data_IF_951557060070
#
_entry.id   IF_951557060070
#
_cell.length_a   1.000
_cell.length_b   1.000
_cell.length_c   1.000
_cell.angle_alpha   90.00
_cell.angle_beta   90.00
_cell.angle_gamma   90.00
#
_symmetry.space_group_name_H-M   'P 1'
#
loop_
_entity.id
_entity.type
_entity.pdbx_description
1 polymer ?
#
# COMPACT_ATOMS: atom_id res chain seq x y z
N UNK A 1 -22.84 7.39 2.64
CA UNK A 1 -21.41 6.34 2.41
C UNK A 1 -22.09 5.74 1.07
N UNK A 2 -20.82 5.66 0.35
CA UNK A 2 -20.89 4.49 -0.72
C UNK A 2 -19.32 4.31 -0.93
N UNK A 3 -18.58 3.08 -1.52
CA UNK A 3 -17.94 2.57 -2.10
C UNK A 3 -18.50 2.30 -3.62
N UNK A 4 -17.27 3.00 -4.65
CA UNK A 4 -17.10 2.52 -6.28
C UNK A 4 -16.25 2.05 -6.73
N UNK A 5 -16.27 0.90 -7.44
CA UNK A 5 -14.57 0.33 -8.16
C UNK A 5 -14.91 1.12 -9.81
N UNK A 6 -13.70 1.77 -9.92
CA UNK A 6 -13.31 1.93 -11.89
C UNK A 6 -11.95 1.41 -11.84
N UNK A 7 -11.83 1.39 -13.24
CA UNK A 7 -10.52 0.62 -13.93
C UNK A 7 -9.33 2.04 -13.58
N UNK A 8 -8.26 1.44 -13.37
CA UNK A 8 -7.20 2.15 -13.18
C UNK A 8 -6.30 1.68 -14.29
N UNK A 9 -6.13 0.46 -14.95
CA UNK A 9 -5.59 0.19 -16.04
C UNK A 9 -4.69 -1.16 -15.83
N UNK A 10 -3.53 -0.95 -16.77
CA UNK A 10 -3.42 -2.84 -16.72
C UNK A 10 -1.43 -2.20 -16.45
N UNK A 11 -1.29 -3.37 -15.57
CA UNK A 11 0.35 -3.05 -14.94
C UNK A 11 1.39 -3.48 -16.60
N UNK A 12 2.61 -3.50 -16.62
CA UNK A 12 3.70 -4.19 -17.55
C UNK A 12 3.31 -5.82 -17.69
N UNK A 13 3.06 -6.24 -16.14
CA UNK A 13 2.75 -7.96 -16.07
C UNK A 13 1.09 -8.50 -16.82
N UNK A 14 0.12 -7.38 -17.62
CA UNK A 14 -0.82 -7.37 -17.89
C UNK A 14 -2.24 -7.54 -16.85
N UNK A 15 -1.68 -7.22 -15.94
CA UNK A 15 -2.75 -7.63 -14.33
C UNK A 15 -3.60 -6.45 -14.68
N UNK A 16 -4.54 -6.50 -14.17
CA UNK A 16 -5.72 -5.15 -14.36
C UNK A 16 -6.01 -4.40 -12.63
N UNK A 17 -5.53 -3.10 -12.77
CA UNK A 17 -5.51 -2.62 -11.35
C UNK A 17 -6.86 -1.55 -11.21
N UNK A 18 -6.94 -1.44 -10.25
CA UNK A 18 -8.53 -1.23 -9.81
C UNK A 18 -8.15 -0.09 -8.82
N UNK A 19 -9.42 1.48 -9.38
CA UNK A 19 -9.66 2.11 -7.61
C UNK A 19 -10.68 1.95 -7.37
N UNK A 20 -10.37 2.17 -5.79
CA UNK A 20 -11.86 2.31 -5.21
C UNK A 20 -11.81 3.44 -4.45
N UNK A 21 -12.77 4.28 -5.32
CA UNK A 21 -13.25 5.44 -4.19
C UNK A 21 -14.52 5.30 -2.99
N UNK A 22 -14.09 5.82 -1.90
CA UNK A 22 -14.53 5.83 -0.99
C UNK A 22 -15.10 7.31 -0.20
N UNK A 23 -16.62 7.44 -0.47
CA UNK A 23 -17.05 8.55 0.06
C UNK A 23 -18.22 8.90 1.27
N UNK A 24 -17.82 9.43 2.15
CA UNK A 24 -18.14 9.84 2.75
C UNK A 24 -19.45 10.50 3.25
N UNK A 25 -20.53 10.83 4.19
CA UNK A 25 -21.53 11.59 3.84
C UNK A 25 -21.75 13.05 3.80
N UNK A 26 -20.52 13.28 3.84
CA UNK A 26 -20.27 15.07 3.72
C UNK A 26 -19.62 15.41 2.75
N UNK A 27 -19.40 13.76 1.91
CA UNK A 27 -18.86 14.28 0.11
C UNK A 27 -17.25 13.75 0.44
N UNK A 28 -16.77 14.25 1.52
CA UNK A 28 -15.05 14.19 1.33
C UNK A 28 -14.93 12.26 0.46
N UNK A 29 -13.73 12.46 0.09
CA UNK A 29 -13.45 11.10 -1.27
C UNK A 29 -11.87 10.81 -0.62
N UNK A 30 -11.76 9.57 -0.78
CA UNK A 30 -10.58 9.17 -0.82
C UNK A 30 -10.43 7.80 -1.76
N UNK A 31 -9.51 7.56 -2.41
CA UNK A 31 -9.10 6.96 -3.59
C UNK A 31 -8.07 5.87 -3.83
N UNK A 32 -8.22 5.00 -3.16
CA UNK A 32 -7.06 3.99 -3.15
C UNK A 32 -7.13 2.82 -4.40
N UNK A 33 -6.06 2.39 -4.09
CA UNK A 33 -6.08 0.91 -5.52
C UNK A 33 -5.10 -0.31 -5.01
N UNK A 34 -5.61 -1.20 -5.57
CA UNK A 34 -4.95 -3.04 -5.57
C UNK A 34 -3.89 -2.89 -5.95
N UNK A 35 -2.94 -1.89 -6.42
CA UNK A 35 -1.90 -2.02 -7.06
C UNK A 35 -0.73 -1.32 -5.93
N UNK A 36 0.12 -2.15 -5.35
CA UNK A 36 0.92 -1.39 -4.37
C UNK A 36 -0.28 -0.88 -2.75
N UNK A 37 -1.46 -1.23 -2.63
CA UNK A 37 -2.64 -0.58 -2.07
C UNK A 37 -2.18 0.84 -1.91
N UNK A 38 -2.16 1.34 -2.91
CA UNK A 38 -1.86 3.35 -2.66
C UNK A 38 -3.32 3.84 -2.29
N UNK A 39 -3.11 4.89 -1.64
CA UNK A 39 -4.06 6.15 -1.44
C UNK A 39 -3.04 7.06 -2.46
N UNK A 40 -4.23 7.06 -3.51
CA UNK A 40 -4.14 7.55 -4.69
C UNK A 40 -4.43 9.05 -4.33
N UNK A 41 -5.41 9.37 -4.17
CA UNK A 41 -6.19 10.83 -3.79
C UNK A 41 -7.02 10.68 -2.40
N UNK A 42 -6.86 12.41 -1.98
CA UNK A 42 -7.66 12.31 -0.60
C UNK A 42 -7.99 13.86 -1.20
N UNK A 43 -9.55 13.71 -1.20
CA UNK A 43 -10.40 15.04 -1.68
C UNK A 43 -11.33 15.74 -0.38
N UNK A 44 -10.75 16.74 0.03
CA UNK A 44 -10.94 17.55 1.28
C UNK A 44 -11.65 18.82 0.87
N UNK A 45 -12.60 19.36 1.41
CA UNK A 45 -12.93 20.52 1.46
C UNK A 45 -12.34 21.72 1.66
N UNK A 46 -12.11 23.06 1.23
CA UNK A 46 -11.19 23.65 1.88
C UNK A 46 -12.21 24.58 2.28
N UNK A 47 -11.65 25.87 2.68
CA UNK A 47 -12.20 27.00 3.59
C UNK A 47 -13.95 27.18 3.20
N UNK A 48 -14.07 27.60 1.40
CA UNK A 48 -14.72 27.90 0.81
C UNK A 48 -16.12 26.64 0.27
N UNK A 49 -15.69 25.29 0.82
CA UNK A 49 -16.50 24.07 0.37
C UNK A 49 -15.99 24.00 -0.66
N UNK A 50 -15.08 23.98 -1.35
CA UNK A 50 -15.15 23.33 -2.24
C UNK A 50 -13.58 22.08 -1.77
N UNK A 51 -14.23 21.09 -2.73
CA UNK A 51 -13.20 19.43 -2.54
C UNK A 51 -11.86 19.91 -3.36
N UNK A 52 -10.69 19.40 -2.76
CA UNK A 52 -9.60 19.56 -3.12
C UNK A 52 -8.87 18.02 -3.18
N UNK A 53 -8.06 17.94 -3.52
CA UNK A 53 -7.31 16.91 -3.72
C UNK A 53 -5.76 17.38 -3.28
N UNK A 54 -5.34 16.57 -1.87
CA UNK A 54 -4.33 17.12 -0.86
C UNK A 54 -3.15 15.92 -1.11
N UNK A 55 -3.23 14.55 -1.83
CA UNK A 55 -2.55 14.19 -2.57
C UNK A 55 -1.71 13.93 -3.31
N UNK A 56 -0.47 13.93 -3.65
CA UNK A 56 0.61 13.79 -4.88
C UNK A 56 0.45 12.21 -5.10
N UNK A 57 -0.03 12.18 -6.35
CA UNK A 57 -0.43 10.86 -6.87
C UNK A 57 -0.23 10.73 -8.39
N UNK A 58 -0.63 9.38 -9.24
CA UNK A 58 -0.44 9.45 -10.71
C UNK A 58 -1.47 9.22 -11.01
N UNK A 59 -2.25 9.82 -12.18
CA UNK A 59 -3.37 9.40 -13.35
C UNK A 59 -3.72 7.90 -13.62
N UNK A 60 -2.50 7.17 -13.61
CA UNK A 60 -2.41 5.36 -14.20
C UNK A 60 -1.51 4.75 -13.09
N UNK A 61 -2.30 3.79 -13.55
CA UNK A 61 -0.94 2.44 -12.57
C UNK A 61 0.41 2.72 -12.93
N UNK A 62 0.85 3.18 -14.43
CA UNK A 62 2.35 2.91 -14.89
C UNK A 62 2.83 4.11 -14.04
N UNK A 63 2.61 5.05 -14.04
CA UNK A 63 3.02 6.09 -12.71
C UNK A 63 3.26 5.25 -11.33
N UNK A 64 2.87 4.52 -11.12
CA UNK A 64 3.02 3.82 -9.75
C UNK A 64 4.36 2.66 -9.86
N UNK A 65 4.10 1.79 -11.16
CA UNK A 65 5.42 1.25 -11.28
C UNK A 65 6.59 1.82 -11.70
N UNK A 66 6.47 2.89 -11.64
CA UNK A 66 8.12 3.61 -11.81
C UNK A 66 8.14 5.16 -10.65
N UNK A 67 7.47 4.28 -9.78
CA UNK A 67 7.18 5.26 -8.37
C UNK A 67 8.69 5.25 -7.32
N UNK A 68 9.62 5.80 -8.33
CA UNK A 68 10.91 5.68 -7.35
C UNK A 68 10.78 6.67 -5.83
N UNK A 69 9.92 7.63 -5.75
CA UNK A 69 9.42 8.45 -4.55
C UNK A 69 8.47 8.00 -3.77
N UNK A 70 7.79 6.48 -3.78
CA UNK A 70 6.29 6.08 -3.36
C UNK A 70 5.88 6.32 -2.58
N UNK A 71 4.93 7.61 -3.69
CA UNK A 71 4.16 7.99 -3.49
C UNK A 71 2.92 7.43 -3.03
N UNK A 72 1.87 7.51 -1.82
CA UNK A 72 1.21 6.61 -1.33
C UNK A 72 1.14 5.62 -1.02
N UNK A 73 2.29 4.83 -1.33
CA UNK A 73 2.33 3.25 -1.18
C UNK A 73 2.25 2.05 -0.06
N UNK A 74 2.32 1.58 -0.03
CA UNK A 74 2.57 1.02 1.38
C UNK A 74 3.83 0.05 1.23
N UNK A 75 4.44 0.14 1.91
CA UNK A 75 5.63 -0.20 2.16
C UNK A 75 5.61 -1.40 2.89
N UNK A 76 6.59 -2.85 2.29
CA UNK A 76 7.44 -3.69 3.09
C UNK A 76 8.05 -4.70 2.56
N UNK A 77 8.63 -5.72 2.95
CA UNK A 77 8.54 -5.80 4.76
C UNK A 77 8.63 -5.10 5.72
N UNK A 78 9.96 -4.60 5.22
CA UNK A 78 10.67 -3.44 6.24
C UNK A 78 10.34 -1.90 5.77
N UNK A 79 10.65 -0.99 6.28
CA UNK A 79 10.37 0.01 5.97
C UNK A 79 11.72 0.87 5.74
N UNK A 80 12.13 2.02 4.90
CA UNK A 80 13.36 2.66 5.04
C UNK A 80 14.29 1.52 4.59
N UNK A 81 15.89 2.06 5.42
CA UNK A 81 17.20 1.13 5.05
C UNK A 81 17.40 -0.07 5.81
N UNK A 82 17.56 -1.26 5.12
CA UNK A 82 18.18 -1.85 6.29
C UNK A 82 19.99 -1.76 5.25
N UNK A 83 20.91 -1.50 6.75
CA UNK A 83 22.33 -1.19 6.03
C UNK A 83 23.24 -2.41 5.45
N UNK A 84 23.87 -2.12 4.93
CA UNK A 84 24.49 -3.11 3.56
C UNK A 84 23.87 -4.45 3.51
N UNK A 85 22.24 -4.24 3.11
CA UNK A 85 21.35 -5.05 2.70
C UNK A 85 21.96 -6.59 3.78
N UNK A 86 21.63 -6.74 5.15
CA UNK A 86 22.17 -7.59 5.95
C UNK A 86 21.57 -7.54 7.27
N UNK A 87 21.61 -8.34 8.14
CA UNK A 87 20.31 -8.37 9.20
C UNK A 87 20.52 -9.44 10.05
N UNK A 88 20.71 -9.85 11.49
CA UNK A 88 21.01 -10.81 12.39
C UNK A 88 19.56 -11.07 13.23
N UNK A 89 19.04 -12.36 12.71
CA UNK A 89 17.69 -12.44 13.65
C UNK A 89 17.85 -13.58 13.92
N UNK A 90 18.11 -13.64 15.63
CA UNK A 90 18.26 -15.09 16.73
C UNK A 90 19.08 -16.07 16.01
N UNK A 91 20.36 -15.48 16.44
CA UNK A 91 21.81 -15.74 15.60
C UNK A 91 22.23 -16.45 14.20
N UNK A 92 20.70 -16.05 13.41
CA UNK A 92 21.15 -16.12 12.14
C UNK A 92 21.35 -14.93 11.16
N UNK A 93 22.37 -14.92 10.50
CA UNK A 93 22.64 -13.69 9.17
C UNK A 93 21.56 -13.81 8.24
N UNK A 94 20.70 -12.73 7.53
CA UNK A 94 19.71 -12.95 6.24
C UNK A 94 20.96 -11.65 5.70
N UNK A 95 20.53 -12.30 4.36
CA UNK A 95 21.09 -11.60 3.03
C UNK A 95 19.48 -10.47 2.10
N UNK A 96 19.91 -9.92 2.35
CA UNK A 96 18.60 -8.52 1.18
C UNK A 96 19.25 -8.09 0.15
N UNK A 97 17.97 -7.99 -0.80
CA UNK A 97 18.58 -7.34 -2.30
C UNK A 97 19.01 -6.35 -2.10
N UNK A 98 20.15 -5.55 -2.77
CA UNK A 98 21.30 -4.41 -2.79
C UNK A 98 19.90 -3.66 -3.90
N UNK A 99 19.44 -2.74 -3.71
CA UNK A 99 18.39 -2.13 -4.21
C UNK A 99 18.44 -0.48 -4.29
N UNK A 100 19.46 -0.22 -3.05
CA UNK A 100 19.53 1.25 -2.59
C UNK A 100 21.10 1.56 -2.94
N UNK A 101 22.32 1.37 -3.34
CA UNK A 101 23.42 0.82 -3.21
C UNK A 101 24.11 -0.10 -2.72
N UNK A 102 24.35 -0.13 -1.90
CA UNK A 102 24.97 -1.07 -0.59
C UNK A 102 23.56 -1.58 0.15
N UNK A 103 22.91 -0.94 0.47
CA UNK A 103 21.73 -1.42 1.09
C UNK A 103 20.40 -1.92 0.70
N UNK A 104 20.06 -2.05 1.56
CA UNK A 104 18.21 -2.58 1.54
C UNK A 104 17.37 -1.52 1.47
N UNK A 105 16.97 -1.28 0.52
CA UNK A 105 15.36 -0.37 0.67
C UNK A 105 14.03 -0.49 0.53
N UNK A 106 13.43 -0.60 1.55
CA UNK A 106 11.51 -0.91 1.30
C UNK A 106 11.13 -2.20 0.83
N UNK A 107 12.24 -3.13 1.22
CA UNK A 107 12.01 -4.60 1.19
C UNK A 107 12.77 -5.13 -0.07
N UNK A 108 13.17 -4.53 -1.12
CA UNK A 108 13.67 -4.96 -2.36
C UNK A 108 13.04 -4.28 -3.80
N UNK A 109 12.93 -5.06 -4.89
CA UNK A 109 13.61 -4.54 -6.27
C UNK A 109 11.95 -5.03 -5.85
N UNK A 110 11.03 -6.07 -5.73
CA UNK A 110 9.64 -6.89 -5.90
C UNK A 110 9.01 -6.26 -4.43
N UNK A 111 9.06 -5.07 -3.92
CA UNK A 111 8.66 -4.77 -2.37
C UNK A 111 7.31 -4.68 -2.51
N UNK A 112 6.63 -4.55 -1.93
CA UNK A 112 4.96 -4.54 -1.58
C UNK A 112 4.11 -3.69 -2.11
N UNK A 113 4.65 -2.36 -2.72
CA UNK A 113 4.35 -1.38 -3.60
C UNK A 113 4.30 -1.85 -4.88
N UNK A 114 4.97 -2.57 -5.74
CA UNK A 114 5.22 -3.15 -6.82
C UNK A 114 4.14 -4.07 -6.91
N UNK A 115 3.49 -4.96 -5.73
CA UNK A 115 2.30 -5.92 -6.31
C UNK A 115 1.05 -5.51 -6.38
N UNK A 116 -0.06 -6.18 -6.94
CA UNK A 116 -1.37 -6.86 -7.19
C UNK A 116 -1.57 -7.30 -5.48
N UNK A 117 -2.79 -6.30 -4.66
CA UNK A 117 -3.30 -6.88 -3.79
C UNK A 117 -4.86 -7.47 -4.00
N UNK A 118 -5.24 -8.64 -3.38
CA UNK A 118 -6.63 -8.74 -2.89
C UNK A 118 -7.54 -7.59 -1.87
N UNK A 119 -8.52 -7.60 -2.81
CA UNK A 119 -8.93 -6.43 -2.47
C UNK A 119 -10.57 -6.78 -1.35
N UNK A 120 -11.02 -6.38 -0.53
CA UNK A 120 -12.24 -6.30 0.16
C UNK A 120 -12.66 -5.31 0.29
N UNK A 121 -13.93 -5.10 0.57
CA UNK A 121 -15.05 -4.38 0.69
C UNK A 121 -16.15 -3.99 1.93
N UNK A 122 -16.32 -3.67 2.70
CA UNK A 122 -16.72 -3.37 3.91
C UNK A 122 -17.65 -2.14 3.76
N UNK A 123 -18.81 -2.35 3.17
CA UNK A 123 -20.01 -1.29 3.01
C UNK A 123 -20.26 -0.72 4.27
N UNK A 124 -20.72 -1.09 5.30
CA UNK A 124 -21.24 -1.30 6.69
C UNK A 124 -20.29 0.07 7.41
N UNK A 125 -18.94 0.03 7.35
CA UNK A 125 -17.94 0.44 7.70
C UNK A 125 -17.40 1.19 6.96
N UNK A 126 -17.54 1.91 5.75
CA UNK A 126 -17.29 2.17 4.72
C UNK A 126 -15.31 2.19 4.39
N UNK A 127 -15.46 1.36 3.95
CA UNK A 127 -13.90 0.80 4.31
C UNK A 127 -13.01 -0.05 3.23
N UNK A 128 -12.34 0.04 2.60
CA UNK A 128 -11.39 -0.97 1.86
C UNK A 128 -10.42 -1.51 2.30
N UNK A 129 -10.23 -2.75 2.35
CA UNK A 129 -9.17 -3.77 2.85
C UNK A 129 -8.34 -4.83 2.13
N UNK A 130 -7.33 -4.17 1.81
CA UNK A 130 -6.39 -4.48 0.90
C UNK A 130 -5.20 -6.07 1.59
N UNK A 131 -5.22 -6.98 1.30
CA UNK A 131 -4.37 -8.33 1.66
C UNK A 131 -3.28 -8.81 0.76
N UNK A 132 -1.98 -8.70 1.03
CA UNK A 132 -1.35 -9.70 0.43
C UNK A 132 0.00 -10.93 1.36
N UNK A 133 -0.31 -12.03 0.59
CA UNK A 133 0.87 -12.72 1.01
C UNK A 133 1.94 -12.87 0.91
N UNK A 134 3.15 -12.48 1.43
CA UNK A 134 4.24 -12.62 1.39
C UNK A 134 4.85 -13.94 1.93
N UNK A 135 5.70 -14.85 0.77
CA UNK A 135 5.98 -16.01 1.32
C UNK A 135 6.94 -16.28 2.41
N UNK A 136 7.88 -17.20 2.84
CA UNK A 136 9.00 -17.73 3.05
C UNK A 136 10.60 -17.13 2.44
N UNK A 137 11.06 -16.23 2.69
CA UNK A 137 12.17 -16.02 2.15
C UNK A 137 12.11 -14.97 1.48
N UNK A 138 10.56 -14.67 1.15
CA UNK A 138 10.17 -13.37 0.35
C UNK A 138 11.26 -11.83 0.53
N UNK A 139 11.85 -11.68 -0.50
CA UNK A 139 12.77 -10.85 -0.49
C UNK A 139 14.27 -10.72 0.69
N UNK A 140 14.01 -12.08 0.59
CA UNK A 140 14.95 -12.51 1.85
C UNK A 140 14.73 -12.43 3.68
N UNK A 141 13.46 -12.00 3.62
CA UNK A 141 12.30 -11.95 4.64
C UNK A 141 12.12 -13.73 5.31
N UNK A 142 12.22 -14.18 6.31
CA UNK A 142 12.40 -15.56 6.82
C UNK A 142 10.11 -15.05 7.31
N UNK A 143 9.97 -16.65 7.22
CA UNK A 143 8.57 -16.82 7.52
C UNK A 143 7.56 -16.54 6.43
N UNK A 144 6.55 -16.95 6.19
CA UNK A 144 4.85 -16.63 5.72
C UNK A 144 4.57 -15.49 6.68
N UNK A 145 3.96 -14.78 5.70
CA UNK A 145 3.38 -13.31 6.52
C UNK A 145 2.21 -12.99 5.64
N UNK A 146 1.11 -12.59 6.24
CA UNK A 146 -0.18 -12.11 5.53
C UNK A 146 -0.28 -10.31 6.15
N UNK A 147 -0.56 -9.69 5.01
CA UNK A 147 -0.46 -8.51 5.50
C UNK A 147 -1.67 -7.93 5.15
N UNK A 148 -2.52 -6.83 6.19
CA UNK A 148 -3.40 -6.28 5.50
C UNK A 148 -3.91 -4.83 5.98
N UNK A 149 -4.06 -4.20 4.99
CA UNK A 149 -4.21 -2.66 4.80
C UNK A 149 -5.66 -2.30 4.75
N UNK A 150 -5.92 -1.45 5.66
CA UNK A 150 -7.45 -0.89 5.54
C UNK A 150 -7.49 0.67 5.77
N UNK A 151 -8.36 1.00 4.72
CA UNK A 151 -8.79 2.42 4.39
C UNK A 151 -10.21 2.67 4.87
N UNK A 152 -10.57 3.65 6.11
CA UNK A 152 -11.42 4.28 6.03
C UNK A 152 -11.99 5.23 5.98
N UNK A 153 -12.96 5.58 5.74
CA UNK A 153 -13.23 7.71 5.38
C UNK A 153 -14.65 7.42 6.41
N UNK A 154 -14.00 7.82 7.73
CA UNK A 154 -15.69 8.23 8.25
C UNK A 154 -15.99 9.78 7.57
N UNK A 155 -17.39 9.75 8.88
CA UNK A 155 -18.49 10.89 8.54
C UNK A 155 -17.74 11.88 9.32
N UNK A 156 -17.27 12.04 10.35
CA UNK A 156 -16.05 13.38 10.67
C UNK A 156 -15.14 13.56 10.00
N UNK A 157 -15.11 12.96 9.04
CA UNK A 157 -14.09 14.00 7.37
C UNK A 157 -12.52 13.14 8.57
N UNK A 158 -12.37 11.96 8.94
CA UNK A 158 -11.30 11.30 9.31
C UNK A 158 -10.82 10.18 8.44
N UNK A 159 -9.34 10.22 7.39
CA UNK A 159 -9.27 9.08 6.79
C UNK A 159 -8.57 7.78 8.22
N UNK A 160 -8.23 7.09 8.45
CA UNK A 160 -8.02 5.95 9.00
C UNK A 160 -7.44 5.11 8.48
N UNK A 161 -5.99 5.09 8.48
CA UNK A 161 -5.29 3.31 7.50
C UNK A 161 -5.02 2.45 8.86
N UNK A 162 -5.03 1.59 8.69
CA UNK A 162 -5.09 0.61 9.98
C UNK A 162 -4.18 -0.91 9.19
N UNK A 163 -2.58 -1.22 9.60
CA UNK A 163 -2.03 -2.49 9.73
C UNK A 163 -1.95 -3.18 10.41
N UNK A 164 -2.58 -4.43 9.50
CA UNK A 164 -2.45 -5.57 10.17
C UNK A 164 -1.45 -6.70 9.61
N UNK A 165 -0.94 -7.00 10.76
CA UNK A 165 0.66 -8.19 9.76
C UNK A 165 0.33 -9.23 10.97
N UNK A 166 0.85 -10.52 10.21
CA UNK A 166 0.75 -11.81 10.90
C UNK A 166 1.74 -12.56 9.77
N UNK A 167 2.71 -12.91 11.35
CA UNK A 167 3.96 -13.98 10.35
C UNK A 167 4.18 -15.64 11.39
N UNK A 168 4.95 -16.18 10.16
CA UNK A 168 4.38 -17.65 11.49
C UNK A 168 5.66 -17.98 12.12
N UNK A 169 6.86 -17.27 11.57
CA UNK A 169 7.93 -17.20 11.93
C UNK A 169 8.66 -15.65 12.61
N UNK A 170 9.77 -15.57 13.58
CA UNK A 170 9.69 -14.49 14.16
C UNK A 170 10.03 -13.39 12.62
N UNK A 171 10.05 -12.44 12.59
CA UNK A 171 10.48 -11.53 11.48
C UNK A 171 11.16 -10.15 12.11
N UNK A 172 11.24 -8.98 11.53
CA UNK A 172 11.88 -7.65 11.64
C UNK A 172 10.82 -6.59 10.80
#
# INVERSE_FOLDING_TARGET
>A
MAITKSEFGKTKKNEAASLYTITNANGMKAIVSDFGAVLVSLFVPDKDGKLRDVVWGYDKVSGYENNGVYLGSTIGRNANRIGKAKYTLNGKEYELEKNDGQNNLHGGFDGYNARMWQCELNEDDNAVTFTLESKDMDQGFPGNAKIAVTYILTDDNEIKITYKASADKDNI
#
